data_IF_796284816944
#
_entry.id   IF_796284816944
#
_cell.length_a   1.000
_cell.length_b   1.000
_cell.length_c   1.000
_cell.angle_alpha   90.00
_cell.angle_beta   90.00
_cell.angle_gamma   90.00
#
_symmetry.space_group_name_H-M   'P 1'
#
loop_
_entity.id
_entity.type
_entity.pdbx_description
1 polymer ?
#
# COMPACT_ATOMS: atom_id res chain seq x y z
N UNK A 1 -38.51 70.19 3.52
CA UNK A 1 -38.35 70.80 2.55
C UNK A 1 -37.94 69.73 1.50
N UNK A 2 -38.24 68.62 0.68
CA UNK A 2 -40.14 68.83 0.22
C UNK A 2 -40.21 69.55 -0.51
N UNK A 3 -40.17 68.98 -1.92
CA UNK A 3 -41.02 68.89 -3.18
C UNK A 3 -40.77 68.00 -4.32
N UNK A 4 -41.80 66.63 -3.90
CA UNK A 4 -43.05 66.78 -4.50
C UNK A 4 -42.72 67.51 -6.43
N UNK A 5 -43.80 66.99 -7.25
CA UNK A 5 -44.22 65.76 -7.55
C UNK A 5 -44.47 65.48 -8.51
N UNK A 6 -44.74 64.06 -9.45
CA UNK A 6 -46.44 64.18 -10.23
C UNK A 6 -45.82 64.17 -11.44
N UNK A 7 -46.03 62.91 -12.69
CA UNK A 7 -46.84 62.42 -13.45
C UNK A 7 -47.44 63.33 -14.77
N UNK A 8 -47.61 63.23 -15.88
CA UNK A 8 -48.12 62.26 -16.57
C UNK A 8 -48.09 62.05 -18.01
N UNK A 9 -47.90 60.62 -18.38
CA UNK A 9 -48.39 60.77 -20.23
C UNK A 9 -48.14 61.38 -21.40
N UNK A 10 -47.61 60.68 -22.62
CA UNK A 10 -48.27 60.46 -23.41
C UNK A 10 -47.74 59.29 -24.60
N UNK A 11 -48.51 58.35 -24.67
CA UNK A 11 -48.15 57.25 -25.50
C UNK A 11 -47.92 57.38 -26.82
N UNK A 12 -46.81 57.04 -27.17
CA UNK A 12 -46.98 56.53 -29.16
C UNK A 12 -46.42 55.04 -29.13
N UNK A 13 -47.69 54.59 -29.79
CA UNK A 13 -46.93 53.16 -30.44
C UNK A 13 -46.01 53.29 -31.91
N UNK A 14 -44.99 51.87 -31.53
CA UNK A 14 -44.28 51.84 -33.06
C UNK A 14 -44.20 50.09 -32.61
N UNK A 15 -45.05 49.32 -33.39
CA UNK A 15 -44.62 48.38 -33.77
C UNK A 15 -43.96 47.77 -34.87
N UNK A 16 -42.76 47.33 -33.90
CA UNK A 16 -41.75 46.43 -34.90
C UNK A 16 -41.41 45.10 -34.77
N UNK A 17 -42.28 44.17 -35.11
CA UNK A 17 -41.83 42.77 -35.21
C UNK A 17 -40.49 42.81 -35.86
N UNK A 18 -39.79 42.00 -35.09
CA UNK A 18 -38.36 40.98 -35.20
C UNK A 18 -38.22 39.81 -34.89
N UNK A 19 -38.60 39.23 -35.76
CA UNK A 19 -38.40 37.59 -35.61
C UNK A 19 -37.00 37.30 -36.00
N UNK A 20 -36.40 36.91 -34.32
CA UNK A 20 -35.10 36.91 -34.13
C UNK A 20 -34.50 35.46 -34.12
N UNK A 21 -35.02 34.17 -34.87
CA UNK A 21 -34.53 33.06 -34.89
C UNK A 21 -33.57 32.67 -33.74
N UNK A 22 -34.39 31.73 -32.51
CA UNK A 22 -33.46 31.49 -31.41
C UNK A 22 -33.00 30.43 -32.05
N UNK A 23 -31.36 30.66 -32.12
CA UNK A 23 -30.15 29.56 -31.99
C UNK A 23 -30.21 28.45 -31.10
N UNK A 24 -31.27 27.16 -30.91
CA UNK A 24 -30.93 25.82 -30.00
C UNK A 24 -29.72 25.84 -30.03
N UNK A 25 -28.26 26.37 -29.28
CA UNK A 25 -27.55 25.62 -29.52
C UNK A 25 -27.85 24.41 -28.75
N UNK A 26 -27.56 23.04 -29.18
CA UNK A 26 -27.62 21.88 -29.06
C UNK A 26 -27.17 21.35 -27.96
N UNK A 27 -27.26 21.47 -26.39
CA UNK A 27 -26.31 21.13 -25.39
C UNK A 27 -25.94 19.86 -25.53
N UNK A 28 -24.66 19.82 -25.42
CA UNK A 28 -23.89 18.62 -25.68
C UNK A 28 -24.54 17.75 -24.67
N UNK A 29 -24.79 15.92 -24.68
CA UNK A 29 -24.73 15.74 -23.90
C UNK A 29 -23.34 15.29 -22.85
N UNK A 30 -23.71 15.99 -21.71
CA UNK A 30 -21.82 15.40 -20.37
C UNK A 30 -22.12 14.10 -20.99
N UNK A 31 -21.07 13.87 -21.10
CA UNK A 31 -20.70 11.95 -21.30
C UNK A 31 -20.68 11.62 -19.46
N UNK A 32 -21.29 11.01 -19.14
CA UNK A 32 -21.49 10.40 -17.73
C UNK A 32 -19.57 9.75 -18.15
N UNK A 33 -19.00 9.50 -17.30
CA UNK A 33 -18.35 8.48 -17.21
C UNK A 33 -18.45 7.27 -17.58
N UNK A 34 -18.15 6.74 -18.96
CA UNK A 34 -18.80 5.52 -18.92
C UNK A 34 -17.51 4.27 -18.16
N UNK A 35 -17.49 3.91 -16.76
CA UNK A 35 -17.64 2.71 -16.48
C UNK A 35 -17.77 1.91 -17.01
N UNK A 36 -17.32 1.20 -18.24
CA UNK A 36 -17.74 0.40 -18.89
C UNK A 36 -16.52 -0.74 -17.70
N UNK A 37 -17.20 -1.21 -16.79
CA UNK A 37 -16.36 -2.25 -16.30
C UNK A 37 -16.56 -3.40 -17.06
N UNK A 38 -15.87 -3.62 -17.82
CA UNK A 38 -15.99 -4.99 -18.63
C UNK A 38 -16.42 -5.63 -17.77
N UNK A 39 -17.32 -6.92 -18.20
CA UNK A 39 -18.13 -8.46 -17.35
C UNK A 39 -16.95 -9.24 -16.25
N UNK A 40 -15.93 -8.99 -16.44
CA UNK A 40 -14.77 -9.20 -15.50
C UNK A 40 -14.04 -8.30 -14.69
N UNK A 41 -14.67 -7.25 -14.76
CA UNK A 41 -14.29 -6.00 -14.08
C UNK A 41 -14.22 -6.19 -12.24
N UNK A 42 -15.01 -7.14 -11.55
CA UNK A 42 -15.30 -6.86 -10.22
C UNK A 42 -14.81 -8.65 -9.74
N UNK A 43 -14.25 -9.35 -10.80
CA UNK A 43 -13.70 -10.08 -9.92
C UNK A 43 -12.41 -10.10 -8.60
N UNK A 44 -12.51 -10.78 -7.84
CA UNK A 44 -11.62 -10.50 -6.62
C UNK A 44 -9.92 -10.00 -7.03
N UNK A 45 -9.76 -9.17 -6.47
CA UNK A 45 -8.25 -8.68 -7.09
C UNK A 45 -7.19 -9.98 -6.18
N UNK A 46 -6.22 -10.35 -6.83
CA UNK A 46 -5.23 -11.70 -6.02
C UNK A 46 -5.03 -10.74 -4.63
N UNK A 47 -5.07 -11.82 -4.00
CA UNK A 47 -4.27 -11.55 -2.15
C UNK A 47 -2.75 -12.17 -2.49
N UNK A 48 -1.66 -11.68 -1.52
CA UNK A 48 -0.42 -11.72 -1.64
C UNK A 48 -0.22 -12.14 -0.21
N UNK A 49 1.01 -12.47 0.35
CA UNK A 49 1.52 -12.47 1.30
C UNK A 49 1.90 -11.22 2.60
N UNK A 50 1.17 -11.34 3.55
CA UNK A 50 1.92 -9.97 4.75
C UNK A 50 3.69 -9.67 4.52
N UNK A 51 4.27 -10.38 4.63
CA UNK A 51 5.33 -10.52 4.81
C UNK A 51 5.69 -10.53 6.27
N UNK A 52 7.37 -10.25 5.93
CA UNK A 52 7.60 -9.96 8.03
C UNK A 52 7.44 -8.80 8.49
N UNK A 53 7.48 -7.50 7.41
CA UNK A 53 8.20 -6.20 8.06
C UNK A 53 6.48 -5.52 8.08
N UNK A 54 5.38 -6.08 8.35
CA UNK A 54 4.45 -5.63 8.74
C UNK A 54 4.21 -4.79 9.96
N UNK A 55 3.57 -3.69 10.67
CA UNK A 55 3.81 -3.10 11.89
C UNK A 55 2.43 -2.83 11.96
N UNK A 56 1.65 -2.75 13.20
CA UNK A 56 0.45 -2.68 13.12
C UNK A 56 0.91 -1.08 13.92
N UNK A 57 0.40 -0.03 13.23
CA UNK A 57 0.74 1.75 13.35
C UNK A 57 -0.79 2.11 13.27
N UNK A 58 -0.58 3.27 13.98
CA UNK A 58 -1.61 4.24 14.25
C UNK A 58 -1.43 5.60 13.35
N UNK A 59 -0.66 5.49 12.60
CA UNK A 59 0.34 6.60 11.36
C UNK A 59 -0.99 6.58 10.37
N UNK A 60 -1.71 7.53 10.81
CA UNK A 60 -2.90 8.16 9.51
C UNK A 60 -2.02 9.35 8.72
N UNK A 61 -2.15 9.32 7.71
CA UNK A 61 -1.02 10.19 7.06
C UNK A 61 -0.93 9.94 5.76
N UNK A 62 -1.12 11.22 4.57
CA UNK A 62 -0.82 10.86 2.93
C UNK A 62 0.51 10.96 2.55
N UNK A 63 1.21 11.59 3.42
CA UNK A 63 2.38 12.06 3.16
C UNK A 63 3.80 10.97 3.97
N UNK A 64 3.99 9.73 3.44
CA UNK A 64 4.66 8.11 3.64
C UNK A 64 6.39 8.61 4.01
N UNK A 65 6.45 9.40 3.14
CA UNK A 65 8.39 9.65 2.66
C UNK A 65 8.89 9.90 3.91
N UNK A 66 8.71 10.55 4.92
CA UNK A 66 9.77 11.23 6.52
C UNK A 66 10.79 11.71 5.38
N UNK A 67 11.04 12.35 4.28
CA UNK A 67 12.19 13.34 3.38
C UNK A 67 12.86 11.46 3.12
N UNK A 68 12.95 10.42 3.40
CA UNK A 68 13.62 9.36 2.53
C UNK A 68 14.08 9.60 1.04
N UNK A 69 15.40 9.53 0.55
CA UNK A 69 15.63 9.81 -0.94
C UNK A 69 15.33 8.80 -1.70
N UNK A 70 14.61 9.19 -2.87
CA UNK A 70 13.85 8.42 -3.47
C UNK A 70 13.68 9.22 -4.98
N UNK A 71 12.89 8.44 -6.24
CA UNK A 71 12.08 8.84 -6.84
C UNK A 71 10.51 8.91 -6.65
N UNK A 72 10.25 10.64 -6.70
CA UNK A 72 8.81 10.45 -5.75
C UNK A 72 7.70 10.06 -6.12
N UNK A 73 6.71 9.38 -5.82
CA UNK A 73 5.29 8.47 -6.31
C UNK A 73 4.53 8.87 -5.54
N UNK A 74 3.32 9.62 -6.36
CA UNK A 74 2.37 9.48 -6.26
C UNK A 74 1.26 8.47 -6.41
N UNK A 75 0.89 7.72 -5.17
CA UNK A 75 0.38 6.13 -5.46
C UNK A 75 -1.27 6.42 -4.98
N UNK A 76 -1.93 6.01 -5.94
CA UNK A 76 -3.42 6.26 -5.91
C UNK A 76 -4.01 4.39 -5.43
N UNK A 77 -4.62 4.15 -4.59
CA UNK A 77 -5.43 3.13 -4.77
C UNK A 77 -6.97 2.96 -4.92
N UNK A 78 -7.02 2.58 -5.35
CA UNK A 78 -9.09 2.41 -5.92
C UNK A 78 -9.93 1.17 -5.36
N UNK A 79 -10.51 1.35 -3.92
CA UNK A 79 -11.08 -0.03 -3.76
C UNK A 79 -12.34 0.12 -4.54
N UNK A 80 -12.93 -0.84 -4.87
CA UNK A 80 -13.92 -1.53 -5.56
C UNK A 80 -14.58 -3.03 -4.43
N UNK A 81 -16.33 -2.68 -3.65
CA UNK A 81 -16.67 -3.58 -3.10
C UNK A 81 -17.03 -4.52 -4.20
N UNK A 82 -16.66 -5.92 -4.00
CA UNK A 82 -16.97 -7.02 -4.58
C UNK A 82 -18.41 -7.27 -5.20
N UNK A 83 -19.03 -7.13 -4.12
CA UNK A 83 -20.47 -7.55 -3.61
C UNK A 83 -21.13 -6.52 -4.58
N UNK A 84 -20.95 -5.52 -4.59
CA UNK A 84 -21.85 -4.51 -5.16
C UNK A 84 -21.05 -3.89 -6.88
N UNK A 85 -20.01 -4.05 -6.96
CA UNK A 85 -19.17 -3.58 -8.01
C UNK A 85 -19.27 -1.95 -7.93
N UNK A 86 -19.02 -1.12 -6.66
CA UNK A 86 -19.14 -0.08 -6.73
C UNK A 86 -18.09 0.35 -5.90
N UNK A 87 -17.52 1.86 -6.14
CA UNK A 87 -16.32 2.51 -4.80
C UNK A 87 -16.62 1.93 -3.83
N UNK A 88 -15.94 1.41 -2.73
CA UNK A 88 -15.84 1.21 -1.18
C UNK A 88 -15.31 2.21 -0.12
N UNK A 89 -16.24 2.81 -0.17
CA UNK A 89 -15.34 4.56 0.89
C UNK A 89 -16.10 3.73 1.92
N UNK A 90 -14.53 4.81 2.72
CA UNK A 90 -14.65 4.59 4.51
C UNK A 90 -14.50 3.12 5.04
N UNK A 91 -13.37 2.49 4.24
CA UNK A 91 -12.40 1.89 4.17
C UNK A 91 -11.05 1.96 4.53
N UNK A 92 -10.11 1.46 5.83
CA UNK A 92 -8.68 1.93 5.78
C UNK A 92 -7.81 1.10 5.49
N UNK A 93 -7.22 1.90 4.43
CA UNK A 93 -5.75 1.04 3.53
C UNK A 93 -4.57 1.56 4.50
N UNK A 94 -3.72 0.58 4.70
CA UNK A 94 -2.58 0.62 5.51
C UNK A 94 -1.91 0.16 4.27
N UNK A 95 -0.43 0.98 4.02
CA UNK A 95 0.57 0.83 3.23
C UNK A 95 1.92 1.02 4.00
N UNK A 96 2.91 -0.08 3.82
CA UNK A 96 3.92 -0.41 4.38
C UNK A 96 4.90 -0.95 2.85
N UNK A 97 6.38 0.08 2.75
CA UNK A 97 7.40 -0.64 1.65
C UNK A 97 8.86 -0.38 2.38
N UNK A 98 9.80 -0.91 1.51
CA UNK A 98 11.31 -0.38 2.00
C UNK A 98 11.40 0.28 1.64
N UNK A 99 12.76 1.62 1.62
CA UNK A 99 13.26 2.84 0.91
C UNK A 99 13.90 2.30 -0.46
N UNK A 100 14.80 3.08 -0.81
CA UNK A 100 15.20 3.07 -2.05
C UNK A 100 16.52 1.94 -2.10
N UNK A 101 16.81 1.45 -1.19
CA UNK A 101 18.07 1.00 -0.47
C UNK A 101 17.91 -1.03 -0.41
N UNK A 102 16.73 -0.68 0.18
CA UNK A 102 16.11 -2.08 0.29
C UNK A 102 15.57 -2.42 2.15
N UNK A 103 15.65 -1.47 2.63
CA UNK A 103 15.21 -0.99 4.50
C UNK A 103 14.00 -0.94 4.75
N UNK A 104 13.13 -1.60 5.36
CA UNK A 104 12.26 -1.58 6.14
C UNK A 104 12.17 -0.22 7.25
N UNK A 105 11.49 0.34 7.51
CA UNK A 105 11.41 0.99 8.96
C UNK A 105 11.33 0.44 10.12
N UNK A 106 11.40 0.54 11.30
CA UNK A 106 11.45 -0.85 12.36
C UNK A 106 11.92 -1.64 11.96
N UNK A 107 13.05 -2.13 11.36
CA UNK A 107 13.56 -3.05 10.48
C UNK A 107 15.29 -3.13 10.92
N UNK A 108 15.87 -1.46 10.73
CA UNK A 108 17.12 -1.39 10.11
C UNK A 108 18.10 -2.04 10.96
N UNK A 109 17.97 -1.90 12.07
CA UNK A 109 19.40 -2.77 12.39
C UNK A 109 19.08 -4.46 12.28
N UNK A 110 18.30 -4.98 11.98
CA UNK A 110 17.70 -6.57 11.75
C UNK A 110 18.86 -7.45 11.18
N UNK A 111 19.82 -6.65 10.53
CA UNK A 111 21.33 -6.91 10.13
C UNK A 111 22.64 -7.57 10.87
N UNK A 112 21.93 -7.95 12.15
CA UNK A 112 23.10 -7.72 13.06
C UNK A 112 23.12 -9.15 14.10
N UNK A 113 21.91 -9.85 13.69
CA UNK A 113 21.78 -11.21 14.03
C UNK A 113 22.69 -12.77 13.31
N UNK A 114 23.77 -13.09 13.45
CA UNK A 114 24.04 -14.12 13.02
C UNK A 114 23.09 -15.43 12.13
N UNK A 115 23.21 -15.97 10.89
CA UNK A 115 21.96 -16.50 10.76
C UNK A 115 22.34 -18.17 11.85
N UNK A 116 21.17 -18.52 12.24
CA UNK A 116 20.77 -19.30 13.34
C UNK A 116 21.41 -20.90 12.55
N UNK A 117 22.31 -21.46 13.26
CA UNK A 117 22.66 -22.70 12.62
C UNK A 117 21.40 -23.49 11.85
N UNK A 118 21.82 -23.91 10.82
CA UNK A 118 20.72 -24.60 9.61
C UNK A 118 20.02 -25.77 10.06
N UNK A 119 18.81 -25.66 9.78
CA UNK A 119 17.72 -26.96 10.33
C UNK A 119 18.40 -27.87 9.98
N UNK A 120 18.52 -29.10 11.05
CA UNK A 120 19.18 -30.21 10.56
C UNK A 120 20.11 -30.91 11.69
N UNK A 121 20.62 -29.66 12.48
CA UNK A 121 21.69 -30.46 13.38
C UNK A 121 21.10 -30.83 14.82
N UNK A 122 21.26 -32.33 14.77
CA UNK A 122 21.08 -32.03 16.63
C UNK A 122 21.69 -31.64 17.47
N UNK A 123 21.03 -31.25 18.49
CA UNK A 123 21.45 -30.70 19.73
C UNK A 123 23.20 -30.94 19.89
N UNK A 124 24.20 -30.09 19.61
CA UNK A 124 25.62 -30.49 20.05
C UNK A 124 24.93 -30.40 22.02
N UNK A 125 25.12 -31.82 22.15
CA UNK A 125 24.76 -32.23 23.78
C UNK A 125 25.80 -31.08 24.18
N UNK A 126 25.03 -29.81 25.20
CA UNK A 126 25.70 -29.15 26.30
C UNK A 126 26.28 -30.02 27.60
N UNK A 127 27.31 -30.18 27.38
CA UNK A 127 28.12 -30.99 28.52
C UNK A 127 27.58 -30.81 29.63
N UNK A 128 27.47 -31.97 30.46
CA UNK A 128 26.97 -32.70 31.89
C UNK A 128 27.23 -30.98 32.80
N UNK A 129 26.11 -31.43 33.67
CA UNK A 129 26.24 -30.80 34.37
C UNK A 129 26.95 -30.49 35.65
N UNK A 130 27.89 -29.93 35.81
CA UNK A 130 28.70 -30.02 37.33
C UNK A 130 27.59 -29.91 38.61
N UNK A 131 27.80 -30.77 39.77
CA UNK A 131 26.32 -30.00 40.95
C UNK A 131 26.80 -29.43 41.61
N UNK A 132 26.24 -28.31 42.29
CA UNK A 132 26.70 -27.51 43.22
C UNK A 132 26.19 -25.65 43.09
N UNK A 133 25.24 -25.78 43.08
CA UNK A 133 25.02 -24.65 43.92
C UNK A 133 23.53 -24.25 44.74
N UNK A 134 22.73 -23.96 45.59
CA UNK A 134 21.58 -24.34 46.08
C UNK A 134 20.46 -22.70 45.89
N UNK A 135 19.92 -22.56 46.18
CA UNK A 135 18.37 -21.50 45.94
C UNK A 135 18.64 -20.24 46.93
N UNK A 136 18.41 -18.97 45.86
CA UNK A 136 17.96 -17.82 46.75
C UNK A 136 17.28 -16.90 45.83
N UNK A 137 16.03 -16.78 47.22
CA UNK A 137 15.18 -15.56 46.26
C UNK A 137 15.19 -14.04 46.49
N UNK A 138 14.88 -13.63 45.60
CA UNK A 138 14.67 -11.91 45.70
C UNK A 138 14.17 -11.32 43.97
N UNK A 139 13.70 -10.23 44.55
CA UNK A 139 12.12 -9.95 43.74
C UNK A 139 12.14 -8.86 42.46
N UNK A 140 10.85 -9.30 42.24
CA UNK A 140 9.85 -7.82 41.35
C UNK A 140 10.47 -7.20 39.89
N UNK A 141 10.56 -7.71 38.82
CA UNK A 141 10.13 -6.27 38.19
C UNK A 141 8.77 -6.38 37.11
N UNK A 142 8.65 -5.25 37.01
CA UNK A 142 7.62 -4.99 36.79
C UNK A 142 7.08 -6.11 35.36
N UNK A 143 5.56 -5.88 35.44
CA UNK A 143 5.17 -6.38 33.64
C UNK A 143 5.05 -5.60 32.86
N UNK A 144 6.20 -5.79 32.02
CA UNK A 144 5.50 -4.66 30.96
C UNK A 144 6.57 -5.64 29.46
N UNK A 145 7.33 -6.36 29.66
CA UNK A 145 7.86 -7.52 28.52
C UNK A 145 6.92 -8.34 28.12
N UNK A 146 5.38 -8.41 27.99
CA UNK A 146 4.73 -9.90 27.46
C UNK A 146 5.82 -10.17 26.04
N UNK A 147 6.23 -11.12 26.36
CA UNK A 147 6.64 -12.19 25.55
C UNK A 147 5.95 -12.47 24.24
N UNK A 148 5.60 -12.12 23.22
CA UNK A 148 4.39 -12.27 22.67
C UNK A 148 5.00 -14.10 22.57
N UNK A 149 3.06 -14.80 22.63
CA UNK A 149 3.39 -16.51 22.29
C UNK A 149 4.01 -16.67 21.35
N UNK A 150 4.89 -18.31 21.64
CA UNK A 150 6.06 -18.55 20.51
C UNK A 150 4.64 -19.03 19.20
N UNK A 151 5.45 -18.87 18.44
CA UNK A 151 4.93 -19.31 17.15
C UNK A 151 4.64 -20.40 17.07
N UNK A 152 3.42 -21.33 16.29
CA UNK A 152 3.14 -22.81 16.22
C UNK A 152 4.64 -23.79 15.15
N UNK A 153 4.51 -24.61 15.89
CA UNK A 153 6.39 -25.49 15.71
C UNK A 153 6.52 -25.16 13.89
N UNK A 154 6.98 -25.00 13.56
CA UNK A 154 7.51 -24.93 12.22
C UNK A 154 7.47 -23.40 11.30
N UNK A 155 7.06 -22.62 11.93
CA UNK A 155 6.98 -20.96 10.94
C UNK A 155 8.11 -20.67 12.06
N UNK A 156 9.21 -19.66 11.27
CA UNK A 156 10.47 -19.16 11.74
C UNK A 156 9.71 -17.49 12.82
N UNK A 157 10.57 -17.33 13.62
CA UNK A 157 9.88 -16.41 14.65
C UNK A 157 9.81 -15.23 13.58
N UNK A 158 8.72 -14.70 13.70
CA UNK A 158 8.47 -13.39 13.05
C UNK A 158 9.90 -11.99 13.19
N UNK A 159 10.27 -11.38 12.92
CA UNK A 159 11.49 -10.33 13.10
C UNK A 159 10.70 -9.47 14.03
N UNK A 160 11.42 -9.32 15.28
CA UNK A 160 10.98 -8.14 15.92
C UNK A 160 11.58 -6.61 15.94
N UNK A 161 10.51 -5.59 15.86
CA UNK A 161 11.15 -4.39 15.73
C UNK A 161 12.48 -4.10 16.12
N UNK A 162 13.79 -3.20 15.27
CA UNK A 162 14.94 -3.15 15.55
C UNK A 162 15.08 -2.12 16.17
N UNK A 163 14.14 -0.84 15.84
CA UNK A 163 14.36 0.46 16.23
C UNK A 163 12.68 0.98 16.09
N UNK A 164 12.70 2.41 15.91
CA UNK A 164 11.21 3.16 16.37
C UNK A 164 11.15 3.73 14.78
N UNK A 165 11.23 3.96 13.48
CA UNK A 165 11.52 4.35 12.75
C UNK A 165 10.48 4.10 11.94
N UNK A 166 9.61 5.59 11.11
CA UNK A 166 7.97 4.49 10.51
C UNK A 166 8.23 5.36 9.51
N UNK A 167 9.42 5.78 8.62
CA UNK A 167 9.40 6.25 7.23
C UNK A 167 8.70 5.08 6.29
N UNK A 168 7.84 5.67 5.28
CA UNK A 168 7.10 4.79 4.23
C UNK A 168 6.29 4.23 4.88
N UNK A 169 5.52 4.23 5.72
CA UNK A 169 4.62 3.59 6.21
C UNK A 169 3.27 4.77 6.59
N UNK A 170 1.79 4.19 6.49
CA UNK A 170 0.88 5.10 6.29
C UNK A 170 -0.25 4.39 6.64
N UNK A 171 -1.65 5.25 6.86
CA UNK A 171 -2.79 4.72 6.99
C UNK A 171 -3.75 6.14 6.20
N UNK A 172 -4.64 5.84 5.46
CA UNK A 172 -5.16 6.40 4.97
C UNK A 172 -6.86 5.76 4.82
N UNK A 173 -8.26 6.70 5.09
CA UNK A 173 -9.65 6.14 4.92
C UNK A 173 -9.77 7.00 3.29
N UNK A 174 -10.51 5.53 2.65
CA UNK A 174 -11.41 5.52 1.25
C UNK A 174 -11.96 6.69 0.94
N UNK A 175 -11.84 7.67 0.29
CA UNK A 175 -12.91 8.42 0.10
C UNK A 175 -14.19 8.30 -0.79
N UNK A 176 -14.78 8.82 -1.21
CA UNK A 176 -16.94 8.91 -1.50
C UNK A 176 -16.86 7.88 -2.97
N UNK A 177 -15.33 7.62 -3.65
CA UNK A 177 -15.01 7.04 -5.03
C UNK A 177 -14.18 5.97 -4.61
N UNK A 178 -14.03 5.81 -3.08
CA UNK A 178 -13.22 4.58 -2.53
C UNK A 178 -11.44 4.65 -2.98
N UNK A 179 -11.17 6.17 -3.03
CA UNK A 179 -9.58 6.43 -3.48
C UNK A 179 -9.11 6.74 -1.69
N UNK A 180 -7.65 6.33 -2.31
CA UNK A 180 -6.65 6.91 -0.80
C UNK A 180 -5.63 6.90 -1.90
N UNK A 181 -4.76 8.41 -1.62
CA UNK A 181 -3.80 8.66 -1.98
C UNK A 181 -2.45 9.03 -1.43
N UNK A 182 -1.41 8.05 -1.32
CA UNK A 182 0.12 8.29 -0.87
C UNK A 182 0.91 9.47 -1.70
N UNK A 183 1.55 10.40 -1.38
CA UNK A 183 2.84 10.36 -1.40
C UNK A 183 4.07 9.73 -0.99
N UNK A 184 4.67 9.05 -1.58
CA UNK A 184 5.92 7.94 -1.28
C UNK A 184 6.66 7.98 -2.30
N UNK A 185 7.92 7.66 -2.03
CA UNK A 185 9.10 7.11 -3.28
C UNK A 185 8.56 6.18 -4.18
N UNK A 186 9.05 5.73 -5.25
CA UNK A 186 9.36 4.52 -5.62
C UNK A 186 10.38 2.92 -5.06
N UNK A 187 9.40 1.95 -4.57
CA UNK A 187 10.91 1.37 -3.48
C UNK A 187 11.52 0.57 -4.47
N UNK A 188 12.33 0.25 -3.42
CA UNK A 188 13.96 -0.37 -3.50
C UNK A 188 13.68 -1.89 -4.35
N UNK A 189 14.61 -2.89 -3.57
CA UNK A 189 14.24 -3.90 -3.76
C UNK A 189 14.75 -4.66 -2.72
N UNK A 190 14.66 -5.83 -2.00
CA UNK A 190 15.51 -6.72 -1.33
C UNK A 190 15.54 -8.45 -1.32
N UNK A 191 16.84 -8.20 -0.57
CA UNK A 191 16.87 -10.39 -1.29
C UNK A 191 15.84 -10.96 -1.35
N UNK A 192 15.80 -11.94 -2.70
CA UNK A 192 14.88 -12.47 -3.02
C UNK A 192 13.72 -11.66 -3.67
N UNK A 193 13.50 -10.17 -3.51
CA UNK A 193 11.99 -9.63 -4.02
C UNK A 193 12.28 -8.56 -5.06
N UNK A 194 11.23 -8.82 -5.86
CA UNK A 194 11.31 -7.57 -7.15
C UNK A 194 10.78 -6.11 -6.20
N UNK A 195 10.49 -5.24 -7.14
CA UNK A 195 10.20 -3.81 -6.11
C UNK A 195 8.38 -3.95 -6.44
N UNK A 196 7.95 -3.82 -4.75
CA UNK A 196 6.53 -3.79 -4.44
C UNK A 196 6.54 -2.58 -2.83
N UNK A 197 5.17 -2.49 -3.30
CA UNK A 197 4.18 -1.92 -1.76
C UNK A 197 3.50 -2.60 -1.40
N UNK A 198 3.47 -3.13 -0.12
CA UNK A 198 2.07 -3.63 0.25
C UNK A 198 1.10 -2.81 0.93
N UNK A 199 0.23 -3.79 0.96
CA UNK A 199 -1.36 -2.80 1.24
C UNK A 199 -1.93 -4.00 2.34
N UNK A 200 -2.74 -3.27 2.97
CA UNK A 200 -3.80 -3.97 3.77
C UNK A 200 -5.32 -2.93 3.84
N UNK A 201 -6.42 -3.99 3.39
CA UNK A 201 -7.76 -3.39 3.63
C UNK A 201 -8.28 -3.37 4.94
N UNK A 202 -8.56 -2.77 6.00
CA UNK A 202 -9.49 -2.77 6.98
C UNK A 202 -10.73 -1.93 6.74
N UNK A 203 -11.76 -3.10 7.16
CA UNK A 203 -13.49 -2.43 6.92
C UNK A 203 -14.00 -2.83 8.39
N UNK A 204 -14.93 -1.56 8.45
CA UNK A 204 -15.87 -1.41 9.64
C UNK A 204 -16.66 -2.70 9.60
N UNK A 205 -16.47 -3.93 10.13
CA UNK A 205 -18.10 -4.74 10.09
C UNK A 205 -19.29 -3.66 11.50
N UNK A 206 -20.24 -3.56 10.81
CA UNK A 206 -21.33 -3.17 11.29
C UNK A 206 -21.64 -4.07 12.98
N UNK A 207 -20.91 -5.32 13.08
CA UNK A 207 -21.35 -5.94 14.24
C UNK A 207 -20.43 -6.43 15.13
N UNK A 208 -18.96 -5.45 14.56
CA UNK A 208 -17.82 -6.21 15.57
C UNK A 208 -17.11 -5.07 15.68
N UNK A 209 -16.86 -5.30 17.24
CA UNK A 209 -16.15 -3.85 18.15
C UNK A 209 -14.47 -3.82 17.66
N UNK A 210 -14.42 -3.47 16.56
CA UNK A 210 -12.88 -3.69 15.92
C UNK A 210 -12.95 -3.56 14.49
N UNK A 211 -11.81 -3.63 13.95
CA UNK A 211 -11.55 -2.89 12.31
C UNK A 211 -11.36 -4.55 12.22
N UNK A 212 -11.80 -4.85 11.05
CA UNK A 212 -11.16 -6.29 9.87
C UNK A 212 -10.50 -6.13 9.09
N UNK A 213 -9.93 -7.21 8.78
CA UNK A 213 -8.75 -7.39 7.85
C UNK A 213 -9.28 -7.90 6.89
N UNK A 214 -9.96 -7.38 5.57
CA UNK A 214 -10.66 -7.86 4.53
C UNK A 214 -9.89 -8.16 3.32
N UNK A 215 -8.34 -7.70 3.19
CA UNK A 215 -7.85 -7.85 1.77
C UNK A 215 -6.09 -7.64 2.52
N UNK A 216 -5.70 -8.32 2.37
CA UNK A 216 -3.90 -8.39 1.69
C UNK A 216 -3.69 -8.35 0.88
N UNK A 217 -2.40 -7.28 -0.03
CA UNK A 217 -1.85 -7.40 -1.12
C UNK A 217 -0.57 -6.86 -1.64
N UNK A 218 0.00 -7.06 -2.30
CA UNK A 218 1.14 -6.36 -2.73
C UNK A 218 0.48 -5.70 -4.61
N UNK A 219 1.48 -4.32 -4.26
CA UNK A 219 1.57 -3.45 -5.61
C UNK A 219 2.80 -3.69 -6.59
N UNK A 220 2.98 -4.01 -7.64
CA UNK A 220 3.53 -3.98 -8.57
C UNK A 220 4.03 -3.06 -9.41
N UNK A 221 4.89 -3.52 -10.42
CA UNK A 221 5.32 -1.80 -11.70
C UNK A 221 5.36 -2.68 -12.72
N UNK A 222 5.15 -1.99 -13.86
CA UNK A 222 5.76 -2.57 -14.87
C UNK A 222 7.22 -3.41 -15.05
N UNK A 223 7.43 -4.02 -15.35
CA UNK A 223 9.47 -4.82 -15.20
C UNK A 223 10.54 -3.51 -15.97
N UNK A 224 9.75 -3.28 -17.32
CA UNK A 224 10.66 -2.64 -17.94
C UNK A 224 11.00 -1.31 -17.20
N UNK A 225 9.92 -0.27 -16.58
CA UNK A 225 9.84 0.79 -15.98
C UNK A 225 10.87 0.64 -14.76
N UNK A 226 10.87 -0.36 -14.30
CA UNK A 226 11.52 -0.63 -12.43
C UNK A 226 12.89 -0.84 -13.21
N UNK A 227 13.04 -1.22 -14.32
CA UNK A 227 14.73 -1.64 -14.77
C UNK A 227 15.39 -0.28 -15.40
N UNK A 228 14.25 0.49 -15.54
CA UNK A 228 15.04 2.18 -16.06
C UNK A 228 15.50 2.50 -14.43
N UNK A 229 14.35 2.92 -13.48
CA UNK A 229 14.08 3.50 -12.42
C UNK A 229 15.13 2.90 -11.62
N UNK A 230 15.67 2.02 -11.88
CA UNK A 230 16.88 1.07 -10.15
C UNK A 230 18.13 1.29 -11.42
N UNK A 231 18.31 1.90 -11.89
CA UNK A 231 19.43 2.71 -12.93
C UNK A 231 19.95 4.32 -12.43
N UNK A 232 18.90 5.27 -11.56
CA UNK A 232 18.87 6.13 -11.24
C UNK A 232 19.45 6.32 -9.75
N UNK A 233 19.91 7.51 -9.23
CA UNK A 233 20.03 7.77 -7.87
C UNK A 233 18.81 7.98 -7.22
N UNK A 234 18.50 7.17 -5.74
CA UNK A 234 19.98 6.62 -4.76
C UNK A 234 19.53 5.14 -5.46
N UNK A 235 18.87 4.34 -6.14
CA UNK A 235 18.76 3.04 -6.43
C UNK A 235 19.80 2.44 -7.32
N UNK A 236 20.78 2.91 -7.91
CA UNK A 236 22.15 2.83 -8.46
C UNK A 236 23.04 2.26 -7.51
N UNK A 237 23.03 2.73 -6.58
CA UNK A 237 23.98 2.12 -5.38
C UNK A 237 23.18 1.41 -4.66
N UNK A 238 22.50 0.57 -4.68
CA UNK A 238 22.09 -0.85 -4.10
C UNK A 238 22.95 -1.81 -4.43
N UNK A 239 23.18 -2.19 -3.30
CA UNK A 239 24.43 -3.25 -2.68
C UNK A 239 23.93 -4.83 -3.17
N UNK A 240 22.79 -5.42 -3.40
CA UNK A 240 22.14 -6.47 -3.73
C UNK A 240 21.58 -6.14 -5.19
N UNK A 241 22.03 -7.24 -6.23
CA UNK A 241 21.53 -7.73 -7.21
C UNK A 241 19.62 -8.07 -7.16
N UNK A 242 18.61 -6.94 -7.82
CA UNK A 242 17.33 -6.77 -7.91
C UNK A 242 17.03 -8.55 -8.37
N UNK A 243 15.83 -8.92 -8.01
CA UNK A 243 15.36 -10.31 -8.41
C UNK A 243 14.04 -9.56 -9.29
N UNK A 244 13.81 -9.98 -10.50
CA UNK A 244 13.22 -9.66 -11.68
C UNK A 244 11.90 -10.11 -11.17
N UNK A 245 10.80 -9.71 -11.59
CA UNK A 245 9.51 -10.34 -11.74
C UNK A 245 8.83 -11.94 -12.11
N UNK A 246 10.24 -12.15 -12.83
CA UNK A 246 9.84 -13.37 -13.05
C UNK A 246 10.41 -14.86 -12.27
N UNK A 247 11.10 -14.07 -11.48
CA UNK A 247 12.09 -15.21 -10.19
C UNK A 247 11.31 -14.78 -9.07
N UNK A 248 10.88 -13.85 -9.01
CA UNK A 248 10.07 -13.39 -7.38
C UNK A 248 8.95 -14.74 -7.07
N UNK A 249 8.80 -15.19 -6.21
CA UNK A 249 8.19 -16.19 -5.66
C UNK A 249 6.47 -15.84 -5.76
N UNK A 250 6.52 -14.80 -5.07
CA UNK A 250 4.95 -13.94 -4.17
C UNK A 250 4.56 -13.63 -5.87
N UNK A 251 5.39 -12.79 -6.40
CA UNK A 251 4.70 -12.66 -7.84
C UNK A 251 4.13 -13.46 -8.58
N UNK A 252 5.09 -14.61 -8.88
CA UNK A 252 4.99 -15.71 -9.55
C UNK A 252 3.64 -16.41 -9.00
N UNK A 253 3.66 -17.04 -7.83
CA UNK A 253 2.68 -17.84 -7.05
C UNK A 253 1.49 -17.42 -6.49
N UNK A 254 1.55 -15.83 -6.20
CA UNK A 254 0.66 -15.33 -5.48
C UNK A 254 0.04 -14.45 -6.67
N UNK A 255 -0.09 -15.06 -8.32
CA UNK A 255 -0.66 -14.06 -8.89
C UNK A 255 -0.43 -12.27 -9.27
N UNK A 256 0.96 -11.95 -8.81
CA UNK A 256 1.33 -11.00 -9.10
C UNK A 256 1.07 -10.07 -10.26
N UNK A 257 0.87 -10.34 -11.70
CA UNK A 257 0.25 -10.13 -12.71
C UNK A 257 -0.81 -9.46 -12.69
N UNK A 258 -1.75 -9.56 -11.49
CA UNK A 258 -3.12 -9.14 -11.34
C UNK A 258 -2.84 -8.10 -10.73
N UNK A 259 -1.84 -7.59 -10.22
CA UNK A 259 -1.57 -6.36 -9.03
C UNK A 259 -0.85 -5.74 -9.36
N UNK A 260 -0.23 -5.72 -10.71
CA UNK A 260 0.28 -4.65 -11.32
C UNK A 260 0.14 -3.21 -11.55
N UNK A 261 0.77 -2.62 -11.00
CA UNK A 261 -0.54 -0.54 -11.15
C UNK A 261 0.19 0.14 -12.76
N UNK A 262 -1.09 0.69 -13.00
CA UNK A 262 -1.08 1.31 -14.05
C UNK A 262 0.10 2.28 -13.83
N UNK A 263 0.93 3.18 -14.91
CA UNK A 263 2.02 4.22 -14.46
C UNK A 263 2.47 4.97 -15.44
N UNK A 264 2.03 6.35 -15.02
CA UNK A 264 2.00 7.43 -16.11
C UNK A 264 3.55 8.22 -15.11
N UNK A 265 4.13 8.90 -16.33
CA UNK A 265 5.14 10.25 -15.47
C UNK A 265 4.56 11.26 -14.83
N UNK A 266 4.97 11.83 -14.00
CA UNK A 266 4.08 13.00 -13.11
C UNK A 266 3.92 14.00 -13.86
N UNK A 267 5.36 14.41 -14.57
CA UNK A 267 5.16 15.57 -15.54
C UNK A 267 4.65 15.38 -16.98
N UNK A 268 4.62 14.08 -17.12
CA UNK A 268 3.94 13.67 -18.36
C UNK A 268 5.53 13.38 -19.44
N UNK A 269 6.13 13.37 -19.14
CA UNK A 269 7.51 13.34 -19.85
C UNK A 269 8.64 12.41 -19.40
N UNK A 270 9.41 12.55 -17.63
CA UNK A 270 10.21 11.30 -17.62
C UNK A 270 9.85 11.17 -16.25
N UNK A 271 10.14 9.97 -15.90
CA UNK A 271 9.81 9.44 -14.68
C UNK A 271 10.66 9.47 -13.43
N UNK A 272 12.10 9.87 -13.93
CA UNK A 272 13.13 9.85 -13.00
C UNK A 272 12.62 11.22 -11.88
N UNK A 273 11.54 11.90 -12.47
CA UNK A 273 11.09 13.33 -11.93
C UNK A 273 9.78 12.94 -10.97
N UNK A 274 9.43 11.74 -11.19
CA UNK A 274 7.88 11.66 -10.41
C UNK A 274 7.46 10.25 -11.47
N UNK A 275 6.58 9.59 -10.17
CA UNK A 275 5.80 8.48 -10.94
C UNK A 275 5.09 8.68 -10.27
N UNK A 276 3.48 8.93 -11.34
CA UNK A 276 2.36 8.34 -11.02
C UNK A 276 1.75 7.11 -10.93
N UNK A 277 1.18 6.32 -9.84
CA UNK A 277 0.61 4.75 -10.00
C UNK A 277 -0.61 4.57 -9.57
N UNK A 278 -1.43 4.07 -10.68
CA UNK A 278 -2.96 3.66 -9.66
C UNK A 278 -3.03 2.52 -9.61
N UNK A 279 -3.47 1.69 -8.81
CA UNK A 279 -3.47 0.36 -8.19
C UNK A 279 -5.20 0.20 -7.80
N UNK A 280 -5.88 -0.59 -8.35
CA UNK A 280 -7.45 -1.08 -8.36
C UNK A 280 -7.06 -2.56 -7.57
N UNK A 281 -7.85 -2.31 -6.67
CA UNK A 281 -8.22 -3.43 -5.62
C UNK A 281 -9.74 -4.03 -5.38
N UNK A 282 -10.02 -5.33 -6.05
CA UNK A 282 -11.66 -5.29 -5.96
C UNK A 282 -11.52 -6.49 -5.07
N UNK A 283 -12.34 -6.08 -3.46
CA UNK A 283 -12.40 -6.50 -2.16
C UNK A 283 -13.54 -7.11 -1.44
N UNK A 284 -13.80 -8.27 -1.00
CA UNK A 284 -15.09 -8.28 -0.88
C UNK A 284 -15.17 -7.84 0.84
N UNK A 285 -15.18 -7.02 1.61
CA UNK A 285 -15.36 -6.14 2.69
C UNK A 285 -15.46 -7.43 3.80
N UNK A 286 -16.43 -8.49 3.22
CA UNK A 286 -16.63 -9.54 4.50
C UNK A 286 -15.73 -10.76 4.74
N UNK A 287 -14.67 -10.93 3.41
CA UNK A 287 -14.17 -11.71 3.89
C UNK A 287 -12.70 -11.64 4.30
N UNK A 288 -12.44 -12.78 4.89
CA UNK A 288 -11.39 -12.56 6.16
C UNK A 288 -10.00 -13.52 5.19
N UNK A 289 -9.12 -13.03 5.11
CA UNK A 289 -7.81 -13.32 4.13
C UNK A 289 -7.25 -14.64 4.41
N UNK A 290 -7.08 -15.81 3.51
CA UNK A 290 -6.68 -16.73 4.20
C UNK A 290 -5.28 -16.34 4.27
N UNK A 291 -4.11 -17.11 5.61
CA UNK A 291 -2.94 -16.68 5.25
C UNK A 291 -1.98 -17.39 4.12
N UNK A 292 -1.29 -16.97 3.22
CA UNK A 292 -0.80 -16.87 2.24
C UNK A 292 0.50 -17.80 2.97
N UNK A 293 1.24 -18.46 2.92
CA UNK A 293 2.41 -19.57 3.15
C UNK A 293 3.27 -18.54 2.98
N UNK A 294 4.02 -17.87 3.76
CA UNK A 294 5.34 -16.96 3.66
C UNK A 294 5.82 -18.29 3.24
N UNK A 295 6.50 -18.05 1.81
CA UNK A 295 7.06 -18.64 0.98
C UNK A 295 8.52 -18.84 1.97
N UNK A 296 9.63 -19.70 1.87
CA UNK A 296 10.36 -19.69 2.20
C UNK A 296 11.88 -19.26 1.40
N UNK A 297 12.47 -18.41 1.63
CA UNK A 297 13.40 -17.29 0.96
C UNK A 297 14.36 -17.98 0.10
N UNK A 298 14.52 -17.98 -1.23
CA UNK A 298 15.39 -18.65 -1.56
C UNK A 298 16.53 -18.75 -1.29
N UNK A 299 16.98 -19.91 -1.56
CA UNK A 299 18.43 -20.32 -0.77
C UNK A 299 19.32 -19.81 -1.79
N UNK A 300 20.45 -18.76 -1.57
CA UNK A 300 21.62 -18.02 -1.88
C UNK A 300 22.32 -18.80 -2.78
N UNK A 301 21.78 -18.78 -4.45
CA UNK A 301 23.25 -19.57 -5.26
C UNK A 301 24.52 -19.32 -5.01
N UNK A 302 25.15 -20.35 -4.58
CA UNK A 302 26.57 -20.60 -4.54
C UNK A 302 26.88 -20.48 -5.55
N UNK A 303 27.80 -19.30 -5.64
CA UNK A 303 28.58 -19.47 -7.27
C UNK A 303 30.07 -20.17 -6.81
#
# INVERSE_FOLDING_TARGET
MTFNGYATRRRFLLTTLVLGAALDTPRLPRAAPSAAAGAGACESSPEQETGPYHLDTTLFRADVTEGKPGIPLLLTISLIDKRRCAPLAGAIIDIWQCDALGNYSGFTNAAGRPPGPPPGMPPQDEGEPRPGAGPGPGPGVRRQDAVPPEPPPGQPPRPHPSDRLTFLRGIQRTDERGNVTFRTIVPGCYEGRTNHIHFKVRTTNRSLAGEHISHTGQIFFPEGLMVQLMRADPYRSHAIARTTQTEDPVFVHQQGTGAIARTTAMDGSTYENGLRAQAIAVVDPDATPVPVAEMPAPRPRRF
#
